data_IF_244021684436
#
_entry.id   IF_244021684436
#
_cell.length_a   1.000
_cell.length_b   1.000
_cell.length_c   1.000
_cell.angle_alpha   90.00
_cell.angle_beta   90.00
_cell.angle_gamma   90.00
#
_symmetry.space_group_name_H-M   'P 1'
#
loop_
_entity.id
_entity.type
_entity.pdbx_description
1 polymer ?
#
# COMPACT_ATOMS: atom_id res chain seq x y z
N UNK A 1 2.33 -38.85 -24.76
CA UNK A 1 0.85 -38.08 -23.80
C UNK A 1 0.92 -38.46 -22.81
N UNK A 2 1.90 -37.24 -21.61
CA UNK A 2 1.83 -37.23 -20.06
C UNK A 2 1.13 -36.69 -19.46
N UNK A 3 0.33 -37.65 -18.44
CA UNK A 3 -1.30 -37.07 -17.42
C UNK A 3 -0.48 -35.62 -16.96
N UNK A 4 -1.28 -35.17 -17.19
CA UNK A 4 -1.48 -33.30 -16.54
C UNK A 4 -1.57 -33.27 -14.80
N UNK A 5 -0.67 -33.05 -13.92
CA UNK A 5 -0.97 -33.11 -12.31
C UNK A 5 -2.70 -32.17 -11.82
N UNK A 6 -2.87 -33.06 -11.49
CA UNK A 6 -4.48 -32.74 -10.82
C UNK A 6 -4.48 -32.00 -10.04
N UNK A 7 -3.99 -30.33 -10.17
CA UNK A 7 -3.70 -29.15 -8.60
C UNK A 7 -5.54 -29.49 -8.15
N UNK A 8 -5.55 -30.33 -7.01
CA UNK A 8 -6.66 -30.73 -5.90
C UNK A 8 -5.90 -30.21 -4.72
N UNK A 9 -5.77 -28.93 -4.09
CA UNK A 9 -5.91 -29.38 -3.13
C UNK A 9 -6.23 -27.13 -2.48
N UNK A 10 -6.69 -26.85 -2.84
CA UNK A 10 -7.29 -25.76 -1.93
C UNK A 10 -7.44 -26.14 -0.33
N UNK A 11 -6.31 -26.35 0.42
CA UNK A 11 -6.35 -26.45 1.70
C UNK A 11 -6.58 -24.67 2.09
N UNK A 12 -8.13 -25.04 2.50
CA UNK A 12 -8.80 -24.55 3.21
C UNK A 12 -8.51 -24.63 4.14
N UNK A 13 -7.40 -23.65 4.86
CA UNK A 13 -7.00 -23.40 6.09
C UNK A 13 -7.98 -22.46 6.87
N UNK A 14 -8.88 -23.52 7.11
CA UNK A 14 -9.61 -22.65 8.28
C UNK A 14 -8.79 -22.31 9.12
N UNK A 15 -8.17 -21.13 9.23
CA UNK A 15 -7.94 -20.13 10.25
C UNK A 15 -8.77 -19.81 11.19
N UNK A 16 -8.98 -20.80 12.51
CA UNK A 16 -9.88 -20.45 13.37
C UNK A 16 -8.96 -19.61 14.03
N UNK A 17 -9.73 -18.33 13.32
CA UNK A 17 -8.99 -17.14 14.22
C UNK A 17 -9.93 -16.98 15.93
N UNK A 18 -9.58 -18.14 16.80
CA UNK A 18 -9.63 -17.62 17.89
C UNK A 18 -9.79 -15.54 17.89
N UNK A 19 -10.69 -15.17 17.61
CA UNK A 19 -10.57 -14.01 18.52
C UNK A 19 -10.34 -14.04 19.86
N UNK A 20 -8.82 -14.14 20.43
CA UNK A 20 -8.59 -13.74 21.68
C UNK A 20 -9.41 -12.26 21.72
N UNK A 21 -10.53 -11.90 22.04
CA UNK A 21 -11.41 -10.87 22.38
C UNK A 21 -10.04 -10.58 23.51
N UNK A 22 -8.88 -9.87 23.11
CA UNK A 22 -8.22 -9.06 24.01
C UNK A 22 -9.02 -7.71 24.14
N UNK A 23 -10.75 -7.80 24.74
CA UNK A 23 -11.32 -6.90 25.01
C UNK A 23 -10.88 -5.14 25.49
N UNK A 24 -10.76 -4.44 25.11
CA UNK A 24 -10.21 -3.81 25.58
C UNK A 24 -11.32 -3.02 26.53
N UNK A 25 -11.32 -3.78 27.63
CA UNK A 25 -11.38 -3.49 29.23
C UNK A 25 -10.76 -2.28 29.67
N UNK A 26 -11.03 -1.25 28.74
CA UNK A 26 -10.75 -0.25 29.06
C UNK A 26 -12.07 0.43 29.89
N UNK A 27 -12.88 -0.55 30.64
CA UNK A 27 -13.95 -0.46 31.63
C UNK A 27 -13.38 0.80 32.61
N UNK A 28 -13.50 1.95 32.75
CA UNK A 28 -13.54 2.91 33.60
C UNK A 28 -13.88 2.76 34.69
N UNK A 29 -13.41 1.45 35.19
CA UNK A 29 -13.52 1.28 37.17
C UNK A 29 -13.36 2.28 38.05
N UNK A 30 -14.34 3.25 37.99
CA UNK A 30 -14.83 4.02 38.90
C UNK A 30 -14.16 3.68 40.56
N UNK A 31 -13.00 3.35 40.91
CA UNK A 31 -12.46 2.54 42.01
C UNK A 31 -12.73 3.88 42.91
N UNK A 32 -14.40 3.46 43.34
CA UNK A 32 -14.52 3.99 45.02
C UNK A 32 -13.31 3.63 46.11
N UNK A 33 -12.65 4.93 46.21
CA UNK A 33 -12.43 4.63 47.38
C UNK A 33 -12.51 4.81 48.76
N UNK A 34 -12.63 3.99 49.71
CA UNK A 34 -13.25 3.65 50.69
C UNK A 34 -13.60 5.23 51.45
N UNK A 35 -15.11 5.27 51.84
CA UNK A 35 -15.59 6.83 52.07
C UNK A 35 -15.03 6.75 53.39
N UNK A 36 -13.74 8.11 53.40
CA UNK A 36 -13.24 7.88 54.89
C UNK A 36 -13.58 8.89 56.39
N UNK A 37 -15.30 8.82 55.61
CA UNK A 37 -16.19 9.93 56.54
C UNK A 37 -16.80 9.08 57.70
N UNK A 38 -16.07 7.81 58.13
CA UNK A 38 -17.06 7.08 58.82
C UNK A 38 -16.14 7.57 60.69
N UNK A 39 -16.77 8.13 61.16
CA UNK A 39 -16.16 8.74 62.53
C UNK A 39 -16.07 7.68 64.28
N UNK A 40 -15.16 6.63 63.98
CA UNK A 40 -15.51 5.29 64.97
C UNK A 40 -14.13 4.55 64.88
N UNK A 41 -13.62 4.34 64.31
CA UNK A 41 -12.61 3.40 64.49
C UNK A 41 -11.17 4.08 64.57
N UNK A 42 -10.26 2.96 65.85
CA UNK A 42 -9.32 3.39 66.25
C UNK A 42 -7.86 2.97 65.23
N UNK A 43 -7.36 4.80 65.38
CA UNK A 43 -6.28 4.62 64.45
C UNK A 43 -5.17 3.62 63.83
N UNK A 44 -5.01 2.69 64.38
CA UNK A 44 -4.85 1.05 64.36
C UNK A 44 -5.17 0.51 63.15
N UNK A 45 -6.83 0.36 63.05
CA UNK A 45 -7.43 -0.77 62.37
C UNK A 45 -7.40 0.00 61.16
N UNK A 46 -7.24 1.60 60.29
CA UNK A 46 -7.53 1.82 59.78
C UNK A 46 -6.04 1.54 58.89
N UNK A 47 -5.18 1.83 59.54
CA UNK A 47 -3.58 1.57 58.86
C UNK A 47 -3.38 -0.14 58.33
N UNK A 48 -4.04 -0.87 59.36
CA UNK A 48 -4.04 -2.53 59.01
C UNK A 48 -4.97 -2.48 57.61
N UNK A 49 -5.83 -2.02 57.67
CA UNK A 49 -6.96 -2.17 56.35
C UNK A 49 -6.53 -1.45 55.05
N UNK A 50 -6.16 -0.29 55.11
CA UNK A 50 -4.81 0.26 54.36
C UNK A 50 -4.05 -0.79 53.73
N UNK A 51 -3.07 -1.42 54.43
CA UNK A 51 -1.99 -2.47 54.31
C UNK A 51 -2.12 -3.35 53.13
N UNK A 52 -3.51 -3.99 54.23
CA UNK A 52 -4.16 -5.16 53.31
C UNK A 52 -4.50 -4.77 51.97
N UNK A 53 -5.15 -3.57 51.70
CA UNK A 53 -5.95 -3.38 50.32
C UNK A 53 -4.60 -2.83 49.47
N UNK A 54 -3.65 -2.65 49.97
CA UNK A 54 -2.15 -2.17 49.26
C UNK A 54 -1.52 -3.51 48.72
N UNK A 55 -1.71 -4.70 49.52
CA UNK A 55 -1.19 -6.02 49.16
C UNK A 55 -1.91 -6.79 48.26
N UNK A 56 -3.10 -6.68 48.00
CA UNK A 56 -4.19 -7.35 47.50
C UNK A 56 -3.97 -6.56 46.16
N UNK A 57 -4.15 -5.16 45.88
CA UNK A 57 -3.93 -4.36 44.48
C UNK A 57 -2.40 -4.48 44.06
N UNK A 58 -1.39 -4.97 44.83
CA UNK A 58 -0.31 -5.30 44.43
C UNK A 58 -0.05 -7.04 43.98
N UNK A 59 -0.95 -7.65 44.69
CA UNK A 59 -0.74 -9.09 43.87
C UNK A 59 -2.00 -9.24 42.39
N UNK A 60 -2.67 -8.15 42.46
CA UNK A 60 -3.50 -8.01 41.07
C UNK A 60 -2.62 -7.20 40.05
N UNK A 61 -1.87 -6.19 40.66
CA UNK A 61 -0.92 -5.90 39.57
C UNK A 61 -0.06 -6.70 38.84
N UNK A 62 0.53 -7.67 39.62
CA UNK A 62 2.03 -8.60 39.43
C UNK A 62 0.79 -9.72 38.47
N UNK A 63 -0.40 -9.92 38.83
CA UNK A 63 -0.94 -10.65 37.91
C UNK A 63 -1.20 -10.24 36.87
N UNK A 64 -1.53 -9.15 36.53
CA UNK A 64 -2.30 -8.69 35.20
C UNK A 64 -0.44 -8.28 34.63
N UNK A 65 0.77 -7.97 35.18
CA UNK A 65 1.93 -7.97 34.54
C UNK A 65 2.21 -9.00 33.94
N UNK A 66 2.19 -10.26 34.53
CA UNK A 66 1.86 -11.52 33.82
C UNK A 66 0.83 -11.98 33.20
N UNK A 67 -0.31 -11.65 32.85
CA UNK A 67 -1.10 -12.17 31.70
C UNK A 67 -0.44 -11.12 30.88
N UNK A 68 -0.07 -9.80 30.82
CA UNK A 68 0.17 -8.53 29.52
C UNK A 68 1.73 -9.81 28.89
N UNK A 69 2.25 -10.06 29.58
CA UNK A 69 3.93 -10.75 29.28
C UNK A 69 3.53 -12.34 28.64
N UNK A 70 2.22 -12.88 29.02
CA UNK A 70 1.89 -13.77 28.11
C UNK A 70 1.50 -13.70 26.81
N UNK A 71 0.61 -12.65 26.85
CA UNK A 71 0.19 -11.86 26.01
C UNK A 71 1.35 -11.82 25.12
N UNK A 72 2.19 -10.44 25.38
CA UNK A 72 2.80 -10.55 24.34
C UNK A 72 3.76 -11.88 23.91
N UNK A 73 4.25 -12.40 24.70
CA UNK A 73 5.11 -13.72 24.42
C UNK A 73 4.18 -14.31 23.11
N UNK A 74 2.97 -14.83 22.88
CA UNK A 74 1.81 -15.16 22.44
C UNK A 74 1.89 -14.34 20.83
N UNK A 75 2.16 -13.54 20.85
CA UNK A 75 1.81 -12.03 19.85
C UNK A 75 3.44 -12.05 19.08
N UNK A 76 4.12 -12.75 20.15
CA UNK A 76 6.08 -13.12 18.94
C UNK A 76 5.76 -14.13 18.45
N UNK A 77 5.04 -15.17 19.07
CA UNK A 77 5.03 -16.13 18.46
C UNK A 77 4.48 -16.09 16.91
N UNK A 78 3.26 -15.52 16.89
CA UNK A 78 2.37 -15.46 15.90
C UNK A 78 2.86 -14.57 15.15
N UNK A 79 3.86 -13.44 15.33
CA UNK A 79 4.45 -12.41 14.16
C UNK A 79 5.84 -13.42 13.40
N UNK A 80 6.19 -14.38 14.48
CA UNK A 80 6.98 -15.52 13.83
C UNK A 80 6.76 -16.05 13.04
N UNK A 81 5.74 -16.66 12.87
CA UNK A 81 4.69 -17.39 12.65
C UNK A 81 4.28 -17.02 11.00
N UNK A 82 4.22 -15.87 11.43
CA UNK A 82 3.35 -15.12 9.57
C UNK A 82 5.07 -14.46 8.78
N UNK A 83 6.51 -14.38 9.78
CA UNK A 83 7.16 -14.22 8.86
C UNK A 83 7.56 -15.35 8.39
N UNK A 84 7.51 -16.29 8.55
CA UNK A 84 7.80 -17.39 7.66
C UNK A 84 6.90 -18.16 7.03
N UNK A 85 5.56 -17.82 6.90
CA UNK A 85 4.36 -17.99 5.73
C UNK A 85 5.24 -16.99 4.83
N UNK A 86 5.56 -15.59 5.24
CA UNK A 86 5.67 -14.34 3.81
C UNK A 86 6.51 -15.46 3.45
N UNK A 87 8.28 -15.27 4.44
CA UNK A 87 9.26 -16.22 3.56
C UNK A 87 8.77 -17.52 2.74
N UNK A 88 8.33 -18.23 2.95
CA UNK A 88 7.51 -19.35 2.19
C UNK A 88 6.88 -19.21 0.93
N UNK A 89 5.51 -18.29 0.99
CA UNK A 89 5.10 -17.90 -0.09
C UNK A 89 5.71 -17.27 -1.12
N UNK A 90 6.53 -15.81 -0.58
CA UNK A 90 7.95 -15.17 -1.63
C UNK A 90 9.12 -16.48 -2.09
N UNK A 91 9.48 -17.45 -1.63
CA UNK A 91 10.28 -18.80 -2.40
C UNK A 91 9.36 -19.33 -3.48
N UNK A 92 7.77 -19.40 -3.54
CA UNK A 92 7.17 -20.09 -4.09
C UNK A 92 6.69 -19.80 -5.54
N UNK A 93 6.88 -17.98 -5.03
CA UNK A 93 6.36 -17.20 -6.13
C UNK A 93 7.90 -16.51 -6.96
N UNK A 94 8.88 -16.86 -6.26
CA UNK A 94 10.17 -16.68 -7.05
C UNK A 94 10.49 -18.01 -7.60
N UNK A 95 9.77 -19.29 -7.43
CA UNK A 95 10.44 -20.61 -8.03
C UNK A 95 9.12 -20.25 -9.33
N UNK A 96 8.32 -20.14 -9.49
CA UNK A 96 6.94 -20.00 -10.30
C UNK A 96 7.55 -18.79 -11.40
N UNK A 97 8.05 -17.70 -10.78
CA UNK A 97 8.92 -16.80 -11.79
C UNK A 97 9.93 -17.27 -12.58
N UNK A 98 10.79 -18.25 -11.97
CA UNK A 98 12.02 -19.08 -12.68
C UNK A 98 11.20 -20.22 -13.65
N UNK A 99 10.47 -20.97 -13.39
CA UNK A 99 9.58 -21.63 -14.58
C UNK A 99 9.08 -21.28 -15.38
N UNK A 100 8.54 -19.98 -15.37
CA UNK A 100 7.73 -19.08 -16.41
C UNK A 100 9.23 -18.66 -17.62
N UNK A 101 10.40 -18.30 -16.84
CA UNK A 101 11.59 -17.62 -17.60
C UNK A 101 12.37 -18.72 -18.26
N UNK A 102 11.96 -19.71 -17.72
CA UNK A 102 12.92 -21.32 -18.19
C UNK A 102 11.99 -21.50 -19.84
N UNK A 103 10.69 -21.35 -19.56
CA UNK A 103 9.58 -21.96 -20.22
C UNK A 103 9.52 -20.84 -21.48
N UNK A 104 9.69 -19.70 -21.28
CA UNK A 104 9.64 -18.51 -22.55
C UNK A 104 10.98 -18.67 -22.95
N UNK A 105 12.23 -18.77 -22.15
CA UNK A 105 13.61 -19.47 -23.10
C UNK A 105 13.35 -20.27 -23.98
N UNK A 106 12.75 -21.68 -23.81
CA UNK A 106 13.01 -22.85 -24.29
C UNK A 106 11.82 -22.46 -25.69
N UNK A 107 11.03 -21.47 -25.53
CA UNK A 107 9.99 -20.58 -26.42
C UNK A 107 10.71 -20.04 -27.66
N UNK A 108 11.44 -19.23 -27.19
CA UNK A 108 12.41 -18.49 -27.98
C UNK A 108 13.45 -19.44 -28.20
N UNK A 109 13.92 -20.34 -28.40
CA UNK A 109 14.82 -21.34 -29.26
C UNK A 109 14.39 -22.03 -30.08
N UNK A 110 13.28 -22.67 -29.03
CA UNK A 110 12.18 -23.20 -30.90
C UNK A 110 11.71 -22.21 -31.37
N UNK A 111 11.51 -21.08 -31.42
CA UNK A 111 10.82 -20.49 -32.07
C UNK A 111 11.92 -19.69 -33.67
N UNK A 112 13.44 -19.97 -33.13
CA UNK A 112 14.50 -19.51 -33.57
C UNK A 112 15.06 -21.12 -34.38
N UNK A 113 14.91 -21.98 -33.69
CA UNK A 113 15.14 -23.29 -35.01
C UNK A 113 14.45 -23.05 -36.02
N UNK A 114 13.11 -22.89 -35.61
CA UNK A 114 11.86 -23.05 -36.78
C UNK A 114 12.23 -21.78 -37.84
N UNK A 115 12.33 -20.53 -37.66
CA UNK A 115 12.68 -19.38 -38.08
C UNK A 115 14.08 -19.97 -39.31
N UNK A 116 15.07 -20.42 -38.79
CA UNK A 116 16.48 -21.32 -39.40
C UNK A 116 15.89 -22.47 -40.07
N UNK A 117 14.99 -23.11 -40.07
CA UNK A 117 14.44 -24.66 -41.26
C UNK A 117 13.55 -23.30 -42.23
N UNK A 118 12.46 -22.62 -41.62
CA UNK A 118 11.93 -21.78 -42.74
C UNK A 118 12.88 -21.29 -43.76
N UNK A 119 14.50 -20.82 -43.42
CA UNK A 119 15.14 -20.09 -43.61
C UNK A 119 15.73 -21.02 -44.82
N UNK A 120 16.04 -22.24 -44.07
CA UNK A 120 17.03 -23.22 -45.27
C UNK A 120 15.79 -23.96 -46.20
N UNK A 121 14.42 -24.06 -45.83
CA UNK A 121 13.96 -24.29 -47.45
C UNK A 121 13.62 -23.47 -48.15
N UNK A 122 13.66 -21.90 -47.88
CA UNK A 122 13.28 -20.94 -48.81
C UNK A 122 14.74 -21.11 -49.67
N UNK A 123 15.85 -20.95 -49.65
CA UNK A 123 17.22 -21.34 -50.25
C UNK A 123 17.30 -22.05 -51.03
N UNK A 124 17.02 -23.67 -50.62
CA UNK A 124 17.10 -24.91 -51.04
C UNK A 124 15.36 -25.79 -51.89
N UNK A 125 14.47 -24.91 -52.23
CA UNK A 125 13.64 -25.46 -52.44
C UNK A 125 13.28 -24.93 -54.45
N UNK A 126 13.62 -25.35 -55.29
CA UNK A 126 13.20 -25.19 -56.79
C UNK A 126 12.45 -26.27 -57.10
N UNK A 127 11.78 -26.77 -56.55
CA UNK A 127 10.84 -27.89 -56.47
C UNK A 127 9.83 -29.11 -55.38
N UNK A 128 9.25 -27.91 -54.38
CA UNK A 128 8.98 -28.35 -53.34
C UNK A 128 7.72 -27.91 -52.68
N UNK A 129 6.62 -27.80 -53.59
CA UNK A 129 5.37 -26.99 -53.46
C UNK A 129 4.36 -27.51 -51.97
N UNK A 130 4.46 -29.03 -52.06
CA UNK A 130 3.72 -29.71 -50.75
C UNK A 130 4.56 -29.79 -49.51
N UNK A 131 5.94 -29.61 -48.79
CA UNK A 131 6.48 -28.93 -48.11
C UNK A 131 5.65 -27.73 -47.55
N UNK A 132 5.55 -26.51 -47.98
CA UNK A 132 5.21 -25.08 -47.87
C UNK A 132 4.06 -25.45 -47.45
N UNK A 133 3.01 -26.24 -47.79
CA UNK A 133 1.68 -26.44 -47.43
C UNK A 133 1.79 -27.05 -46.03
N UNK A 134 2.21 -27.99 -45.83
CA UNK A 134 2.06 -28.65 -44.35
C UNK A 134 3.06 -27.94 -43.47
N UNK A 135 4.21 -26.53 -43.42
CA UNK A 135 4.58 -25.98 -42.34
C UNK A 135 3.48 -24.70 -42.43
N UNK A 136 2.70 -24.23 -43.25
CA UNK A 136 1.48 -23.72 -43.38
C UNK A 136 0.59 -23.79 -42.27
N UNK A 137 0.18 -25.31 -42.44
CA UNK A 137 -0.94 -25.42 -41.67
C UNK A 137 -0.36 -25.92 -40.34
N UNK A 138 0.64 -26.10 -40.54
CA UNK A 138 1.09 -25.99 -38.71
C UNK A 138 1.27 -25.18 -38.31
N UNK A 139 1.46 -23.86 -38.83
CA UNK A 139 1.96 -22.96 -38.57
C UNK A 139 0.12 -22.20 -37.79
N UNK A 140 -0.44 -22.50 -39.16
CA UNK A 140 -2.00 -21.84 -38.83
C UNK A 140 -2.52 -22.56 -37.54
N UNK A 141 -1.80 -24.06 -37.00
CA UNK A 141 -2.57 -24.73 -36.35
C UNK A 141 -1.62 -24.18 -35.28
N UNK A 142 -0.85 -23.97 -34.64
CA UNK A 142 -0.06 -23.44 -33.76
C UNK A 142 -0.44 -21.52 -33.14
N UNK A 143 -0.97 -21.00 -34.24
CA UNK A 143 -1.42 -19.68 -33.83
C UNK A 143 -2.94 -19.63 -33.49
N UNK A 144 -3.74 -20.90 -33.91
CA UNK A 144 -4.74 -21.01 -33.14
C UNK A 144 -4.58 -21.11 -32.11
N UNK A 145 -3.74 -22.84 -31.26
CA UNK A 145 -3.35 -22.63 -29.85
C UNK A 145 -3.08 -21.67 -29.05
N UNK A 146 -1.58 -20.48 -29.82
CA UNK A 146 -1.60 -19.35 -29.06
C UNK A 146 -2.70 -18.40 -28.79
N UNK A 147 -3.81 -18.78 -29.84
CA UNK A 147 -4.97 -17.38 -29.54
C UNK A 147 -5.73 -18.17 -28.58
N UNK A 148 -5.93 -19.38 -28.20
CA UNK A 148 -6.70 -19.92 -27.55
C UNK A 148 -5.63 -19.53 -26.12
N UNK A 149 -4.60 -20.12 -25.94
CA UNK A 149 -3.44 -20.22 -24.73
C UNK A 149 -3.60 -18.43 -24.18
N UNK A 150 -3.79 -17.53 -24.97
CA UNK A 150 -4.21 -15.34 -24.73
C UNK A 150 -5.68 -15.52 -24.31
N UNK A 151 -6.38 -16.20 -25.32
CA UNK A 151 -7.80 -16.02 -24.53
C UNK A 151 -7.84 -16.19 -22.50
N UNK A 152 -7.17 -17.66 -22.88
CA UNK A 152 -7.51 -18.45 -21.13
C UNK A 152 -6.92 -17.84 -20.37
N UNK A 153 -5.97 -17.01 -20.89
CA UNK A 153 -4.85 -16.03 -19.56
C UNK A 153 -5.83 -14.95 -19.55
N UNK A 154 -6.41 -14.12 -20.58
CA UNK A 154 -7.01 -13.11 -20.38
C UNK A 154 -8.50 -13.38 -19.16
N UNK A 155 -9.28 -14.27 -19.68
CA UNK A 155 -9.78 -14.73 -18.73
C UNK A 155 -9.71 -15.35 -17.04
N UNK A 156 -8.35 -15.88 -17.37
CA UNK A 156 -8.10 -15.83 -15.81
C UNK A 156 -8.02 -14.55 -15.02
N UNK A 157 -6.98 -13.54 -15.43
CA UNK A 157 -6.77 -12.79 -15.26
C UNK A 157 -8.03 -11.41 -14.98
N UNK A 158 -8.92 -11.86 -16.11
CA UNK A 158 -10.73 -10.93 -15.57
C UNK A 158 -10.62 -11.47 -14.12
N UNK A 159 -10.64 -13.34 -14.02
CA UNK A 159 -11.68 -13.65 -12.74
C UNK A 159 -10.77 -13.25 -11.53
N UNK A 160 -9.54 -13.34 -11.64
CA UNK A 160 -8.56 -13.00 -10.22
C UNK A 160 -8.51 -11.23 -10.26
N UNK A 161 -8.85 -9.96 -11.20
CA UNK A 161 -9.64 -9.45 -10.75
C UNK A 161 -10.38 -9.07 -10.73
N UNK A 162 -12.11 -9.53 -10.59
CA UNK A 162 -13.16 -9.78 -10.02
C UNK A 162 -13.16 -10.31 -8.86
N UNK A 163 -12.15 -11.14 -8.19
CA UNK A 163 -12.05 -11.67 -6.63
C UNK A 163 -11.34 -10.75 -5.89
N UNK A 164 -10.27 -9.97 -6.33
CA UNK A 164 -9.84 -8.77 -5.74
C UNK A 164 -10.92 -7.88 -5.71
N UNK A 165 -11.79 -7.32 -6.75
CA UNK A 165 -12.70 -6.28 -6.34
C UNK A 165 -13.72 -7.01 -4.68
N UNK A 166 -14.12 -8.04 -4.82
CA UNK A 166 -15.53 -9.07 -4.52
C UNK A 166 -14.53 -8.30 -2.96
N UNK A 167 -13.43 -9.37 -2.66
CA UNK A 167 -12.43 -8.94 -1.40
C UNK A 167 -12.40 -7.81 -0.67
N UNK A 168 -12.14 -6.64 -1.49
CA UNK A 168 -11.96 -5.42 -1.60
C UNK A 168 -13.87 -4.92 -1.15
N UNK A 169 -14.53 -5.20 -1.19
CA UNK A 169 -15.95 -4.97 -1.38
C UNK A 169 -16.29 -5.58 -0.17
N UNK A 170 -15.88 -6.48 0.47
CA UNK A 170 -16.34 -7.35 1.85
C UNK A 170 -15.53 -7.04 3.11
N UNK A 171 -14.28 -6.29 2.79
CA UNK A 171 -12.85 -5.29 3.65
C UNK A 171 -13.88 -4.22 4.41
N UNK A 172 -14.68 -3.70 3.00
CA UNK A 172 -15.13 -2.23 3.00
C UNK A 172 -16.38 -2.27 3.69
N UNK A 173 -17.10 -3.49 3.15
CA UNK A 173 -18.48 -3.86 4.19
C UNK A 173 -18.35 -4.11 5.70
N UNK A 174 -17.30 -4.95 6.06
CA UNK A 174 -17.05 -5.31 7.25
C UNK A 174 -16.80 -4.15 7.73
N UNK A 175 -15.73 -3.01 7.47
CA UNK A 175 -15.70 -1.36 8.22
C UNK A 175 -16.61 -0.85 8.38
N UNK A 176 -17.49 -0.80 7.40
CA UNK A 176 -18.77 0.13 7.44
C UNK A 176 -19.65 -0.90 8.23
N UNK A 177 -20.00 -1.44 8.51
CA UNK A 177 -20.79 -2.39 9.62
C UNK A 177 -20.05 -1.79 10.66
N UNK A 178 -18.61 -1.75 11.18
CA UNK A 178 -18.83 -1.51 12.88
C UNK A 178 -18.87 0.11 12.66
N UNK A 179 -20.47 0.63 12.42
CA UNK A 179 -20.27 2.19 13.75
C UNK A 179 -21.97 1.53 13.77
N UNK A 180 -22.40 1.85 15.11
CA UNK A 180 -21.90 2.85 16.15
C UNK A 180 -21.83 2.53 17.37
N UNK A 181 -20.49 2.40 17.77
CA UNK A 181 -20.80 2.07 18.51
C UNK A 181 -20.81 3.47 19.61
N UNK A 182 -22.30 3.98 20.31
CA UNK A 182 -23.04 4.89 20.90
C UNK A 182 -22.07 6.30 21.00
N UNK A 183 -22.59 6.89 20.59
CA UNK A 183 -22.05 8.15 20.65
C UNK A 183 -22.44 9.32 21.61
N UNK A 184 -21.31 9.28 22.16
CA UNK A 184 -21.11 9.88 23.38
C UNK A 184 -20.97 11.36 23.14
N UNK A 185 -21.93 11.74 23.20
CA UNK A 185 -22.21 13.43 22.62
C UNK A 185 -22.59 13.92 23.78
N UNK A 186 -22.12 13.62 25.52
CA UNK A 186 -22.42 13.89 26.60
C UNK A 186 -21.44 14.52 27.40
N UNK A 187 -20.47 14.79 27.03
CA UNK A 187 -19.14 15.60 28.09
C UNK A 187 -18.78 17.12 27.83
N UNK A 188 -19.76 17.41 27.06
CA UNK A 188 -19.56 19.32 26.74
C UNK A 188 -20.45 19.88 27.90
N UNK A 189 -21.50 19.09 28.58
CA UNK A 189 -22.09 20.46 29.36
C UNK A 189 -22.12 20.49 31.15
N UNK A 190 -20.62 20.00 31.79
CA UNK A 190 -20.54 20.24 32.86
C UNK A 190 -19.80 20.87 33.68
N UNK A 191 -19.45 22.07 33.04
CA UNK A 191 -18.21 23.27 33.97
C UNK A 191 -19.35 24.37 33.94
N UNK A 192 -19.84 24.53 34.57
CA UNK A 192 -20.56 25.87 35.33
C UNK A 192 -20.59 25.76 36.55
N UNK A 193 -20.34 26.70 37.03
CA UNK A 193 -20.45 27.10 38.50
C UNK A 193 -19.24 26.74 39.27
N UNK A 194 -18.11 26.87 39.56
CA UNK A 194 -17.53 27.71 41.36
C UNK A 194 -16.85 28.51 40.81
N UNK A 195 -17.58 30.07 41.52
CA UNK A 195 -16.82 31.43 41.60
C UNK A 195 -15.99 31.23 43.29
N UNK A 196 -15.10 31.40 43.65
CA UNK A 196 -14.46 32.51 44.33
C UNK A 196 -12.64 32.32 45.08
N UNK A 197 -12.35 33.33 44.90
CA UNK A 197 -10.83 33.73 45.11
C UNK A 197 -10.23 33.45 44.70
N UNK A 198 -9.11 34.71 44.00
CA UNK A 198 -7.47 34.26 43.82
C UNK A 198 -6.50 34.44 44.85
N UNK A 199 -5.03 34.89 44.26
CA UNK A 199 -4.69 35.46 43.33
C UNK A 199 -3.11 34.46 43.27
N UNK A 200 -2.53 34.48 42.59
CA UNK A 200 -1.32 35.79 41.88
C UNK A 200 -1.03 35.61 40.38
N UNK A 201 -0.63 37.14 40.11
CA UNK A 201 -0.24 37.28 38.75
C UNK A 201 0.88 36.29 37.98
N UNK A 202 0.39 36.06 36.84
CA UNK A 202 1.45 35.11 35.76
C UNK A 202 2.13 36.18 35.03
N UNK A 203 3.00 35.67 34.79
CA UNK A 203 3.56 36.62 33.49
C UNK A 203 3.06 36.51 31.88
N UNK A 204 3.37 37.42 31.28
CA UNK A 204 2.35 37.57 29.67
C UNK A 204 2.91 36.69 29.30
N UNK A 205 1.98 36.05 28.56
CA UNK A 205 2.02 34.49 27.70
C UNK A 205 2.80 35.02 26.32
N UNK A 206 4.46 34.82 26.33
CA UNK A 206 5.00 34.87 24.99
C UNK A 206 4.22 34.07 23.92
N UNK A 207 3.95 34.54 22.79
CA UNK A 207 3.71 33.67 21.65
C UNK A 207 4.69 32.94 21.25
N UNK A 208 4.19 31.18 21.33
CA UNK A 208 5.27 30.11 20.76
C UNK A 208 5.80 31.04 19.94
N UNK A 209 6.85 31.06 19.89
CA UNK A 209 8.26 31.35 19.18
C UNK A 209 8.47 30.25 18.41
N UNK A 210 8.23 30.08 16.84
CA UNK A 210 8.54 28.77 15.89
C UNK A 210 9.62 29.21 16.02
N UNK A 211 9.87 27.84 17.13
CA UNK A 211 11.80 27.70 16.95
C UNK A 211 11.97 26.46 15.02
N UNK A 212 11.98 27.15 14.45
CA UNK A 212 12.99 27.37 12.99
C UNK A 212 13.68 26.24 13.16
N UNK A 213 13.89 24.82 13.62
CA UNK A 213 14.83 24.02 12.98
C UNK A 213 14.19 21.88 13.30
N UNK A 214 13.30 21.82 13.46
CA UNK A 214 13.08 20.46 13.43
C UNK A 214 12.61 20.11 12.31
N UNK A 215 12.91 20.29 10.87
CA UNK A 215 12.41 19.69 10.19
C UNK A 215 13.42 19.15 9.14
N UNK A 216 14.74 18.58 9.59
CA UNK A 216 15.49 17.65 8.98
C UNK A 216 15.37 16.13 8.34
N UNK A 217 14.12 15.88 9.22
CA UNK A 217 13.95 14.03 9.05
C UNK A 217 13.72 14.22 7.59
N UNK A 218 12.69 14.53 6.74
CA UNK A 218 12.02 14.49 5.81
C UNK A 218 12.68 15.31 4.58
N UNK A 219 13.86 16.00 4.51
CA UNK A 219 14.53 16.06 3.76
C UNK A 219 15.35 14.95 2.83
N UNK A 220 15.70 13.51 2.78
CA UNK A 220 16.45 12.90 2.49
C UNK A 220 15.37 12.47 1.65
N UNK A 221 14.31 12.24 1.89
CA UNK A 221 13.31 11.43 1.27
C UNK A 221 12.83 12.17 -0.16
N UNK A 222 12.53 13.56 0.41
CA UNK A 222 12.23 14.31 -0.49
C UNK A 222 12.94 14.56 -1.77
N UNK A 223 14.35 14.98 -1.11
CA UNK A 223 15.39 15.33 -2.54
C UNK A 223 15.35 13.92 -3.23
N UNK A 224 15.54 12.36 -2.91
CA UNK A 224 15.25 11.07 -3.32
C UNK A 224 14.65 11.75 -4.40
N UNK A 225 13.08 11.82 -4.30
CA UNK A 225 12.11 11.97 -4.41
C UNK A 225 11.88 12.74 -5.77
N UNK A 226 11.92 14.43 -4.98
CA UNK A 226 12.52 15.23 -6.20
C UNK A 226 13.36 15.15 -7.47
N UNK A 227 14.54 14.76 -7.26
CA UNK A 227 15.57 13.94 -7.65
C UNK A 227 15.21 12.90 -9.41
N UNK A 228 14.22 11.55 -8.60
CA UNK A 228 13.51 10.96 -9.45
C UNK A 228 12.65 11.21 -10.20
N UNK A 229 11.74 11.89 -9.67
CA UNK A 229 10.99 13.30 -10.54
C UNK A 229 11.48 14.17 -11.58
N UNK A 230 12.56 14.72 -11.70
CA UNK A 230 12.84 15.46 -12.44
C UNK A 230 13.89 14.54 -13.19
N UNK A 231 14.62 13.60 -13.13
CA UNK A 231 15.22 12.71 -13.62
C UNK A 231 14.39 12.09 -15.14
N UNK A 232 12.99 11.57 -14.59
CA UNK A 232 12.04 11.02 -15.98
C UNK A 232 11.18 12.19 -16.48
N UNK A 233 11.52 13.33 -16.21
CA UNK A 233 10.85 14.29 -16.95
C UNK A 233 11.27 15.78 -16.57
N UNK A 234 10.19 16.41 -17.31
CA UNK A 234 10.69 18.06 -17.30
C UNK A 234 9.99 18.49 -16.22
N UNK A 235 9.93 18.53 -15.06
CA UNK A 235 9.14 18.43 -14.02
C UNK A 235 9.55 19.09 -13.12
N UNK A 236 9.13 20.01 -12.31
CA UNK A 236 9.98 20.88 -11.26
C UNK A 236 9.07 20.46 -9.67
N UNK A 237 9.86 19.77 -8.83
CA UNK A 237 9.21 19.64 -7.51
C UNK A 237 9.60 19.98 -6.87
N UNK A 238 8.88 21.03 -5.73
CA UNK A 238 8.91 21.94 -5.18
C UNK A 238 8.06 22.17 -3.65
N UNK A 239 8.77 22.69 -2.88
CA UNK A 239 7.51 23.19 -1.70
C UNK A 239 7.33 24.38 -1.34
N UNK A 240 5.60 24.60 -1.47
CA UNK A 240 4.91 25.74 -1.01
C UNK A 240 3.78 25.54 -0.05
N UNK A 241 4.11 26.34 0.82
CA UNK A 241 2.91 26.36 2.24
C UNK A 241 1.42 26.75 1.79
N UNK A 242 1.42 27.88 0.73
CA UNK A 242 0.58 28.51 0.10
C UNK A 242 -0.81 27.20 -0.25
N UNK A 243 -2.11 27.84 0.36
CA UNK A 243 -3.01 26.74 -0.18
C UNK A 243 -3.64 27.19 -1.73
N UNK A 244 -2.89 25.90 -2.54
CA UNK A 244 -3.57 25.78 -4.04
C UNK A 244 -3.90 24.64 -4.20
N UNK A 245 -4.86 25.09 -5.40
CA UNK A 245 -5.65 23.70 -5.75
C UNK A 245 -5.19 22.86 -7.21
N UNK A 246 -5.51 21.81 -6.96
CA UNK A 246 -4.71 20.63 -7.89
C UNK A 246 -5.19 20.89 -9.16
N UNK A 247 -4.94 20.53 -10.31
CA UNK A 247 -5.43 21.48 -11.26
C UNK A 247 -5.44 19.87 -12.33
N UNK A 248 -5.75 18.92 -11.62
CA UNK A 248 -6.20 17.42 -12.20
C UNK A 248 -7.18 16.78 -11.38
N UNK A 249 -7.42 17.08 -9.85
CA UNK A 249 -8.50 16.45 -9.07
C UNK A 249 -9.33 17.61 -8.70
N UNK A 250 -9.02 19.05 -8.66
CA UNK A 250 -9.69 20.15 -8.41
C UNK A 250 -9.91 20.01 -6.71
N UNK A 251 -8.47 19.72 -5.86
CA UNK A 251 -9.01 19.70 -4.61
C UNK A 251 -7.86 20.40 -3.79
N UNK A 252 -7.87 21.45 -3.02
CA UNK A 252 -6.98 21.63 -2.12
C UNK A 252 -5.66 20.66 -2.08
N UNK A 253 -4.59 20.91 -2.56
CA UNK A 253 -3.51 20.56 -2.03
C UNK A 253 -2.73 20.66 -0.56
N UNK A 254 -3.21 19.81 0.60
CA UNK A 254 -2.94 20.75 2.00
C UNK A 254 -1.25 19.87 2.22
N UNK A 255 -0.64 18.58 1.13
CA UNK A 255 0.99 18.08 1.32
C UNK A 255 1.22 19.87 0.90
N UNK A 256 2.85 19.68 1.50
CA UNK A 256 3.46 20.87 1.34
C UNK A 256 4.59 20.49 0.30
N UNK A 257 4.02 19.06 -0.74
CA UNK A 257 4.91 19.28 -1.71
C UNK A 257 4.31 18.83 -2.94
N UNK A 258 4.73 19.57 -4.17
CA UNK A 258 4.12 20.16 -4.75
C UNK A 258 5.13 20.10 -6.44
N UNK A 259 4.01 19.49 -7.50
CA UNK A 259 4.59 19.24 -8.88
C UNK A 259 3.95 19.94 -9.46
N UNK A 260 5.17 20.74 -10.81
CA UNK A 260 4.61 21.19 -11.93
C UNK A 260 5.41 20.91 -13.09
N UNK A 261 4.73 20.80 -14.29
CA UNK A 261 5.83 20.77 -15.61
C UNK A 261 6.09 21.96 -15.76
N UNK A 262 7.80 22.27 -16.01
CA UNK A 262 8.66 23.38 -16.13
C UNK A 262 8.51 24.47 -17.65
N UNK A 263 7.09 23.34 -18.24
CA UNK A 263 6.89 24.28 -19.14
C UNK A 263 5.51 24.81 -19.50
N UNK A 264 4.67 24.79 -18.07
CA UNK A 264 4.00 25.12 -18.02
C UNK A 264 3.45 25.95 -15.85
N UNK A 265 2.75 26.55 -16.12
CA UNK A 265 2.48 26.79 -14.63
C UNK A 265 1.52 26.12 -13.81
N UNK A 266 0.53 24.86 -14.60
CA UNK A 266 -0.44 24.20 -13.84
C UNK A 266 0.40 23.36 -12.84
N UNK A 267 -0.39 23.50 -11.49
CA UNK A 267 0.15 22.72 -10.09
C UNK A 267 -0.64 21.81 -9.63
N UNK A 268 0.22 20.76 -9.64
CA UNK A 268 -0.77 18.86 -9.41
C UNK A 268 -0.45 18.68 -7.82
N UNK A 269 -1.19 17.59 -7.44
CA UNK A 269 -0.64 16.54 -6.79
C UNK A 269 0.37 15.93 -7.08
N UNK A 270 1.32 15.49 -6.42
CA UNK A 270 3.06 14.26 -6.95
C UNK A 270 2.09 12.96 -7.64
N UNK A 271 1.18 12.67 -6.86
CA UNK A 271 0.08 11.68 -7.10
C UNK A 271 -0.28 11.39 -8.32
N UNK A 272 -1.37 12.47 -8.13
CA UNK A 272 -2.29 13.37 -9.66
C UNK A 272 -1.38 12.96 -10.90
N UNK A 273 -0.11 13.96 -10.85
CA UNK A 273 0.93 14.04 -11.86
C UNK A 273 1.25 12.71 -12.19
N UNK A 274 1.49 11.73 -11.47
CA UNK A 274 2.46 10.21 -11.70
C UNK A 274 0.99 9.71 -12.35
N UNK A 275 0.28 9.54 -12.19
CA UNK A 275 -1.13 8.99 -12.94
C UNK A 275 -1.23 9.12 -14.60
N UNK A 276 -0.53 10.88 -14.99
CA UNK A 276 -0.35 11.28 -15.97
C UNK A 276 0.95 11.11 -17.10
N UNK A 277 1.77 10.25 -16.70
CA UNK A 277 3.52 10.40 -16.62
C UNK A 277 3.25 9.68 -17.53
N UNK A 278 2.27 8.31 -17.87
CA UNK A 278 2.45 7.84 -19.07
C UNK A 278 2.51 8.16 -20.31
N UNK A 279 1.85 9.73 -20.45
CA UNK A 279 1.61 9.92 -21.40
C UNK A 279 2.43 10.81 -21.73
N UNK A 280 3.13 11.67 -20.45
CA UNK A 280 4.39 12.54 -20.65
C UNK A 280 3.79 14.07 -20.80
N UNK A 281 2.51 14.17 -20.92
CA UNK A 281 1.37 15.07 -21.18
C UNK A 281 0.87 16.01 -20.14
N UNK A 282 0.75 17.25 -20.12
CA UNK A 282 0.40 18.25 -18.67
C UNK A 282 -1.13 18.14 -19.25
N UNK A 283 -1.96 17.61 -18.34
CA UNK A 283 -3.48 17.28 -18.04
C UNK A 283 -4.33 18.41 -18.67
N UNK A 284 -3.57 19.45 -18.50
CA UNK A 284 -4.60 20.89 -18.84
C UNK A 284 -4.19 21.61 -19.95
N UNK A 285 -3.48 21.22 -20.63
CA UNK A 285 -2.31 22.16 -21.33
C UNK A 285 -1.99 21.21 -22.65
N UNK A 286 -1.66 19.82 -22.55
CA UNK A 286 -1.46 19.11 -23.18
C UNK A 286 0.55 19.20 -23.65
N UNK A 287 0.97 19.91 -23.09
CA UNK A 287 2.10 19.91 -22.96
C UNK A 287 2.54 19.10 -22.69
N UNK A 288 3.98 18.63 -23.75
CA UNK A 288 4.44 17.56 -23.21
C UNK A 288 6.03 18.08 -22.39
N UNK A 289 5.98 16.94 -21.08
CA UNK A 289 7.19 17.26 -19.96
C UNK A 289 7.50 16.03 -20.38
N UNK A 290 7.23 15.05 -21.74
CA UNK A 290 8.93 13.19 -21.32
C UNK A 290 9.72 14.28 -21.42
N UNK A 291 10.67 13.56 -21.37
CA UNK A 291 12.74 14.13 -21.83
C UNK A 291 12.37 13.78 -22.87
N UNK A 292 12.85 15.03 -24.04
CA UNK A 292 13.41 14.99 -25.20
C UNK A 292 13.93 13.70 -25.49
N UNK A 293 13.63 12.56 -26.52
CA UNK A 293 14.44 11.13 -26.18
C UNK A 293 15.28 12.35 -27.21
N UNK A 294 16.53 12.40 -27.02
CA UNK A 294 17.78 13.02 -27.95
C UNK A 294 17.96 12.04 -28.78
N UNK A 295 17.58 12.66 -30.04
CA UNK A 295 17.49 12.04 -31.51
C UNK A 295 18.75 11.93 -31.69
N UNK A 296 19.54 10.49 -31.73
CA UNK A 296 20.47 10.53 -31.97
C UNK A 296 21.24 11.66 -33.61
N UNK A 297 22.27 12.71 -33.00
CA UNK A 297 22.65 13.47 -34.30
C UNK A 297 23.02 12.70 -35.39
N UNK A 298 21.90 12.79 -36.30
CA UNK A 298 22.03 12.03 -37.73
C UNK A 298 20.75 11.87 -38.70
N UNK A 299 19.82 12.01 -37.62
CA UNK A 299 18.75 10.82 -38.49
C UNK A 299 17.17 12.48 -38.17
N UNK A 300 17.69 13.54 -38.86
CA UNK A 300 17.27 14.76 -39.81
C UNK A 300 16.18 14.03 -40.76
N UNK A 301 15.22 13.17 -40.48
CA UNK A 301 13.54 13.21 -41.11
C UNK A 301 13.27 14.48 -41.40
N UNK A 302 13.62 15.58 -42.06
CA UNK A 302 12.73 16.90 -42.48
C UNK A 302 11.29 16.09 -42.91
N UNK A 303 9.99 17.03 -42.07
CA UNK A 303 8.94 16.47 -42.25
C UNK A 303 8.79 17.60 -43.78
N UNK A 304 8.82 16.88 -45.32
CA UNK A 304 8.53 17.37 -46.14
C UNK A 304 6.90 17.53 -46.31
N UNK A 305 6.35 18.59 -45.42
CA UNK A 305 4.82 18.85 -45.67
C UNK A 305 4.57 20.29 -46.68
N UNK A 306 4.59 19.64 -48.05
CA UNK A 306 4.83 20.58 -48.61
C UNK A 306 2.76 20.10 -49.09
N UNK A 307 2.19 20.96 -48.46
CA UNK A 307 0.78 21.70 -48.49
C UNK A 307 0.91 22.65 -49.78
N UNK A 308 0.58 22.41 -50.84
CA UNK A 308 -0.22 23.61 -52.13
C UNK A 308 -1.64 23.36 -52.20
#
# INVERSE_FOLDING_TARGET
>A
MQPRPSRSSTSQTQSVFLHAEVGQREGNVVRHRPDLSRPGGTDETRLHDDTLWLEDERRKLLFDVQAAQQAHAALEADVKCLHKELEQQRAETNEQTRQLRELLEQQRREGAHLELQILKAQIGSSDKTDEVKEVKHEVEAKVREIMKAVKLLSDQHRSAFQQVAQSTSDILRACSSRAPVASGNDLLSRTKGMELAGPPVAPPVSKPRQTSEESHGELPWFQAMKANLEEYGDVEVFLDHQAQECMSCCQVIEASYRAKPRKCNHVFHVECLLHCWSEGTCPVCATSFAPEVQRPPGTSISPKVAFT
#
